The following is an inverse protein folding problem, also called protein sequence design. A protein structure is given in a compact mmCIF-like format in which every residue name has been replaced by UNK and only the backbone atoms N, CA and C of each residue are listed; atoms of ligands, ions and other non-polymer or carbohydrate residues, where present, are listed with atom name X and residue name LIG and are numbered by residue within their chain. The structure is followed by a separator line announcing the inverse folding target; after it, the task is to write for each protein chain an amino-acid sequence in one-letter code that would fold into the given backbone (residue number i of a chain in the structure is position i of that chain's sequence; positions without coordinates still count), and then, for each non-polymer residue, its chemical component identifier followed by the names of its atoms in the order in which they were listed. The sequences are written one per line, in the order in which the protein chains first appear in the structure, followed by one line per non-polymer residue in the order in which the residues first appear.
data_IF_569809936777
#
_entry.id   IF_569809936777
#
_cell.length_a   1.000
_cell.length_b   1.000
_cell.length_c   1.000
_cell.angle_alpha   90.00
_cell.angle_beta   90.00
_cell.angle_gamma   90.00
#
_symmetry.space_group_name_H-M   'P 1'
#
loop_
_entity.id
_entity.type
_entity.pdbx_description
1 polymer ?
#
# COMPACT_ATOMS: atom_id res chain seq x y z
N UNK A 1 -11.20 3.01 -24.77
CA UNK A 1 -11.36 1.40 -24.36
C UNK A 1 -9.92 1.00 -24.02
N UNK A 2 -9.87 0.36 -23.33
CA UNK A 2 -8.50 -0.67 -23.03
C UNK A 2 -9.04 -2.19 -23.56
N UNK A 3 -7.93 -1.86 -24.95
CA UNK A 3 -8.34 -3.38 -25.86
C UNK A 3 -7.63 -4.61 -25.02
N UNK A 4 -8.31 -5.22 -23.91
CA UNK A 4 -7.82 -6.37 -23.35
C UNK A 4 -8.03 -7.13 -24.53
N UNK A 5 -6.96 -8.42 -24.63
CA UNK A 5 -6.83 -9.53 -25.58
C UNK A 5 -7.83 -10.36 -25.13
N UNK A 6 -8.54 -11.54 -26.45
CA UNK A 6 -9.07 -12.64 -25.98
C UNK A 6 -8.62 -13.25 -24.93
N UNK A 7 -6.94 -13.81 -24.80
CA UNK A 7 -5.90 -14.47 -24.06
C UNK A 7 -6.28 -13.97 -22.75
N UNK A 8 -5.90 -12.77 -22.51
CA UNK A 8 -5.64 -12.15 -21.61
C UNK A 8 -7.62 -12.20 -20.50
N UNK A 9 -8.56 -11.58 -21.38
CA UNK A 9 -9.75 -12.26 -20.68
C UNK A 9 -10.01 -13.72 -20.11
N UNK A 10 -9.43 -14.62 -21.14
CA UNK A 10 -9.30 -16.31 -20.97
C UNK A 10 -8.50 -16.36 -19.77
N UNK A 11 -7.40 -15.39 -19.57
CA UNK A 11 -6.54 -16.37 -18.65
C UNK A 11 -6.84 -15.27 -17.05
N UNK A 12 -7.29 -14.33 -16.72
CA UNK A 12 -8.36 -13.42 -15.89
C UNK A 12 -9.30 -14.56 -15.63
N UNK A 13 -10.46 -15.01 -16.45
CA UNK A 13 -11.17 -15.85 -16.20
C UNK A 13 -11.08 -17.73 -15.07
N UNK A 14 -9.64 -17.80 -15.83
CA UNK A 14 -8.81 -19.12 -14.98
C UNK A 14 -8.98 -18.40 -13.75
N UNK A 15 -8.36 -17.46 -13.65
CA UNK A 15 -7.42 -17.20 -12.36
C UNK A 15 -8.73 -16.92 -11.62
N UNK A 16 -9.79 -15.93 -11.67
CA UNK A 16 -10.90 -16.08 -10.88
C UNK A 16 -11.83 -17.06 -10.54
N UNK A 17 -11.37 -18.18 -11.20
CA UNK A 17 -12.22 -19.50 -10.70
C UNK A 17 -11.53 -19.99 -10.22
N UNK A 18 -9.61 -19.72 -9.94
CA UNK A 18 -8.93 -20.41 -9.11
C UNK A 18 -8.79 -19.78 -7.54
N UNK A 19 -9.14 -18.53 -8.28
CA UNK A 19 -8.98 -17.80 -6.33
C UNK A 19 -10.17 -17.77 -5.79
N UNK A 20 -11.20 -18.64 -6.25
CA UNK A 20 -12.69 -18.87 -5.72
C UNK A 20 -12.32 -19.48 -4.29
N UNK A 21 -12.83 -18.80 -2.96
CA UNK A 21 -12.25 -19.16 -1.68
C UNK A 21 -11.80 -18.99 -1.40
N UNK A 22 -10.67 -18.45 -2.04
CA UNK A 22 -9.33 -17.76 -1.26
C UNK A 22 -9.65 -16.47 -0.44
N UNK A 23 -8.74 -15.91 0.04
CA UNK A 23 -8.40 -14.69 0.30
C UNK A 23 -8.13 -13.59 -0.59
N UNK A 24 -8.17 -13.97 -1.76
CA UNK A 24 -7.49 -13.34 -2.80
C UNK A 24 -8.93 -12.82 -4.03
N UNK A 25 -9.21 -11.79 -4.32
CA UNK A 25 -10.71 -11.00 -4.58
C UNK A 25 -10.80 -11.48 -5.93
N UNK A 26 -11.73 -12.01 -6.43
CA UNK A 26 -11.78 -13.09 -7.91
C UNK A 26 -12.31 -11.85 -8.75
N UNK A 27 -12.25 -10.32 -8.56
CA UNK A 27 -12.84 -9.58 -9.32
C UNK A 27 -11.69 -9.00 -10.20
N UNK A 28 -10.76 -8.87 -9.12
CA UNK A 28 -9.47 -8.05 -9.35
C UNK A 28 -8.19 -9.04 -9.41
N UNK A 29 -8.07 -10.22 -8.79
CA UNK A 29 -7.37 -11.00 -8.68
C UNK A 29 -6.07 -10.47 -7.07
N UNK A 30 -6.39 -9.32 -6.54
CA UNK A 30 -5.28 -9.15 -5.56
C UNK A 30 -6.04 -9.16 -4.19
N UNK A 31 -5.37 -9.09 -3.14
CA UNK A 31 -5.39 -9.73 -1.76
C UNK A 31 -4.80 -8.52 -0.68
N UNK A 32 -5.84 -8.64 0.32
CA UNK A 32 -5.40 -7.35 1.16
C UNK A 32 -4.36 -7.65 1.76
N UNK A 33 -4.35 -8.67 2.14
CA UNK A 33 -2.58 -9.00 2.83
C UNK A 33 -1.40 -8.41 2.51
N UNK A 34 -1.59 -7.91 1.52
CA UNK A 34 -0.58 -7.24 1.18
C UNK A 34 -0.82 -5.30 1.41
N UNK A 35 -1.69 -5.40 2.20
CA UNK A 35 -1.43 -3.54 2.87
C UNK A 35 -0.85 -4.23 4.81
N UNK A 36 -0.69 -5.50 4.95
CA UNK A 36 -0.08 -5.91 6.27
C UNK A 36 1.60 -5.48 6.02
N UNK A 37 1.96 -4.85 5.07
CA UNK A 37 3.74 -4.32 4.95
C UNK A 37 3.29 -3.51 5.20
N UNK A 38 2.44 -1.94 4.84
CA UNK A 38 2.11 -0.93 5.16
C UNK A 38 1.97 -0.71 6.68
N UNK A 39 0.80 -1.76 7.26
CA UNK A 39 0.36 -1.53 8.66
C UNK A 39 2.08 -1.64 9.84
N UNK A 40 2.82 -2.26 9.49
CA UNK A 40 3.80 -2.30 10.04
C UNK A 40 4.86 -1.35 10.28
N UNK A 41 4.95 -0.48 9.20
CA UNK A 41 5.66 1.15 9.48
C UNK A 41 4.52 2.22 9.81
N UNK A 42 3.49 1.97 9.27
CA UNK A 42 2.47 3.05 10.01
C UNK A 42 2.62 2.68 11.84
N UNK A 43 2.49 1.29 12.19
CA UNK A 43 2.89 1.48 13.71
C UNK A 43 4.29 1.81 14.25
N UNK A 44 5.12 1.19 13.57
CA UNK A 44 6.79 2.57 13.84
C UNK A 44 6.29 4.16 14.07
N UNK A 45 5.88 4.47 13.17
CA UNK A 45 5.33 5.74 12.89
C UNK A 45 4.86 6.23 13.91
N UNK A 46 4.47 5.86 14.46
CA UNK A 46 3.30 6.15 15.35
C UNK A 46 3.70 6.04 17.00
N UNK A 47 5.34 5.18 16.82
CA UNK A 47 6.05 5.05 18.26
C UNK A 47 6.96 5.71 18.64
N UNK A 48 7.49 6.77 17.59
CA UNK A 48 8.45 7.20 17.22
C UNK A 48 8.37 8.65 18.47
N UNK A 49 7.32 9.25 18.59
CA UNK A 49 7.22 10.38 19.49
C UNK A 49 7.01 9.91 20.53
N UNK A 50 7.06 8.54 21.73
CA UNK A 50 7.44 7.75 22.24
C UNK A 50 8.63 7.18 22.90
N UNK A 51 9.14 6.73 21.58
CA UNK A 51 10.35 5.80 21.45
C UNK A 51 11.03 6.15 20.11
N UNK A 52 11.88 7.32 20.26
CA UNK A 52 12.61 7.99 19.10
C UNK A 52 13.67 7.02 18.05
N UNK A 53 13.97 5.64 19.05
CA UNK A 53 15.02 4.72 18.39
C UNK A 53 14.08 3.77 17.52
N UNK A 54 12.70 3.70 17.44
CA UNK A 54 12.04 3.32 16.52
C UNK A 54 12.29 4.09 15.01
N UNK A 55 12.75 5.52 14.81
CA UNK A 55 13.06 5.71 13.82
C UNK A 55 14.15 4.84 13.33
N UNK A 56 15.18 4.00 13.56
CA UNK A 56 16.16 3.58 13.05
C UNK A 56 15.17 2.41 12.27
N UNK A 57 14.32 1.73 12.87
CA UNK A 57 13.36 0.95 12.33
C UNK A 57 12.67 1.28 11.10
N UNK A 58 12.12 2.17 11.41
CA UNK A 58 11.28 3.26 10.20
C UNK A 58 12.65 3.06 9.21
N UNK A 59 13.53 4.06 9.25
CA UNK A 59 14.77 4.20 7.87
C UNK A 59 14.98 2.87 7.20
N UNK A 60 14.88 1.66 8.27
CA UNK A 60 15.33 0.44 7.56
C UNK A 60 14.63 -0.35 6.84
N UNK A 61 12.96 -0.05 7.23
CA UNK A 61 11.92 -0.27 6.25
C UNK A 61 12.07 0.17 5.01
N UNK A 62 11.68 -1.04 3.69
CA UNK A 62 11.67 -0.55 2.53
C UNK A 62 10.34 -0.92 2.03
N UNK A 63 9.89 -0.53 0.76
CA UNK A 63 9.02 -1.11 -0.14
C UNK A 63 9.29 -2.03 -0.78
N UNK A 64 7.99 -3.07 -0.87
CA UNK A 64 7.87 -4.75 -1.21
C UNK A 64 7.14 -4.86 -2.56
N UNK A 65 7.59 -4.71 -3.59
CA UNK A 65 6.59 -5.25 -4.97
C UNK A 65 5.29 -6.53 -3.98
N UNK A 66 4.05 -6.54 -4.80
CA UNK A 66 3.38 -7.17 -4.55
C UNK A 66 3.86 -8.63 -4.39
N UNK A 67 4.16 -9.19 -5.25
CA UNK A 67 4.64 -10.37 -5.32
C UNK A 67 5.62 -10.83 -4.45
N UNK A 68 6.63 -9.77 -4.27
CA UNK A 68 7.66 -10.07 -3.09
C UNK A 68 7.62 -10.15 -1.80
N UNK A 69 6.44 -9.55 -1.67
CA UNK A 69 5.60 -9.15 -0.04
C UNK A 69 5.13 -10.57 0.04
N UNK A 70 4.54 -11.52 -1.22
CA UNK A 70 3.96 -12.44 -0.73
C UNK A 70 4.75 -13.93 -0.84
N UNK A 71 5.76 -13.43 -1.56
CA UNK A 71 7.18 -14.23 -1.12
C UNK A 71 7.31 -14.95 -0.02
N UNK A 72 8.01 -13.60 0.60
CA UNK A 72 8.15 -13.69 2.04
C UNK A 72 7.28 -13.98 3.24
N UNK A 73 5.90 -13.64 2.64
CA UNK A 73 5.05 -14.20 3.50
C UNK A 73 4.66 -15.48 3.90
N UNK A 74 3.61 -15.87 5.17
CA UNK A 74 3.00 -16.48 5.72
C UNK A 74 1.74 -16.79 5.34
N UNK A 75 1.14 -16.23 4.45
CA UNK A 75 0.15 -15.88 3.72
C UNK A 75 -0.64 -17.36 3.04
N UNK A 76 -1.24 -17.73 2.91
CA UNK A 76 -1.71 -19.49 2.84
C UNK A 76 -1.79 -19.63 1.55
N UNK A 77 -2.04 -18.79 0.43
CA UNK A 77 -2.07 -18.37 -0.87
C UNK A 77 -1.66 -17.83 -1.52
N UNK A 78 0.16 -17.64 -0.97
CA UNK A 78 0.82 -16.86 -1.23
C UNK A 78 1.18 -17.21 -3.09
N UNK A 79 1.55 -18.32 -3.34
CA UNK A 79 2.06 -18.81 -4.87
C UNK A 79 1.01 -18.28 -5.58
N UNK A 80 -0.31 -18.26 -5.23
CA UNK A 80 -1.35 -18.54 -6.15
C UNK A 80 -1.90 -16.88 -6.43
N UNK A 81 -1.22 -15.89 -5.28
CA UNK A 81 -1.79 -14.76 -5.19
C UNK A 81 -0.29 -14.25 -6.43
N UNK A 82 0.55 -14.42 -6.11
CA UNK A 82 1.95 -14.15 -6.97
C UNK A 82 1.62 -14.42 -8.35
N UNK A 83 1.15 -15.48 -8.79
CA UNK A 83 0.60 -15.87 -9.94
C UNK A 83 -0.22 -15.17 -10.71
N UNK A 84 -1.74 -15.25 -9.99
CA UNK A 84 -2.36 -14.33 -9.99
C UNK A 84 -2.53 -12.59 -10.28
N UNK A 85 -1.46 -12.19 -9.75
CA UNK A 85 -1.25 -10.86 -9.79
C UNK A 85 -0.90 -10.57 -11.47
N UNK A 86 -0.08 -11.63 -12.09
CA UNK A 86 0.40 -11.30 -13.89
C UNK A 86 -1.25 -11.21 -14.50
N UNK A 87 -1.92 -11.53 -14.14
CA UNK A 87 -3.91 -11.23 -14.18
C UNK A 87 -4.35 -10.59 -14.46
N UNK A 88 -3.77 -9.32 -13.24
CA UNK A 88 -4.96 -8.46 -12.83
C UNK A 88 -5.23 -7.61 -13.71
N UNK A 89 -6.44 -7.32 -14.01
CA UNK A 89 -6.97 -6.29 -15.37
C UNK A 89 -6.15 -4.78 -15.13
N UNK A 90 -5.73 -4.49 -16.06
CA UNK A 90 -4.74 -3.24 -16.18
C UNK A 90 -5.15 -2.02 -15.63
N UNK A 91 -6.30 -1.89 -15.64
CA UNK A 91 -7.04 -0.80 -15.25
C UNK A 91 -7.29 -0.70 -13.60
N UNK A 92 -7.39 -2.02 -12.84
CA UNK A 92 -7.19 -2.53 -11.06
C UNK A 92 -5.81 -2.39 -11.34
N UNK A 93 -4.64 -2.77 -12.10
CA UNK A 93 -3.41 -3.17 -11.42
C UNK A 93 -2.84 -1.71 -11.87
N UNK A 94 -2.87 -0.40 -12.77
CA UNK A 94 -2.80 0.88 -12.53
C UNK A 94 -2.95 1.48 -11.38
N UNK A 95 -4.46 1.37 -11.23
CA UNK A 95 -5.08 2.45 -9.88
C UNK A 95 -4.17 1.86 -8.61
N UNK A 96 -4.18 0.54 -8.74
CA UNK A 96 -3.43 -0.05 -7.20
C UNK A 96 -1.83 0.31 -7.08
N UNK A 97 -0.87 0.22 -8.35
CA UNK A 97 0.31 0.45 -8.28
C UNK A 97 0.43 2.28 -7.93
N UNK A 98 -0.44 2.95 -8.65
CA UNK A 98 -0.59 4.22 -8.12
C UNK A 98 -0.79 4.53 -7.12
N UNK A 99 -1.53 4.31 -6.50
CA UNK A 99 -1.59 4.59 -5.18
C UNK A 99 -0.16 3.62 -3.97
N UNK A 100 -0.12 2.34 -4.10
CA UNK A 100 1.22 1.94 -3.47
C UNK A 100 2.50 3.06 -3.80
N UNK A 101 2.52 3.35 -5.12
CA UNK A 101 3.48 4.54 -5.23
C UNK A 101 3.35 5.50 -4.42
N UNK A 102 2.05 6.40 -4.13
CA UNK A 102 1.73 7.50 -3.18
C UNK A 102 2.32 6.97 -1.67
N UNK A 103 1.83 5.87 -1.46
CA UNK A 103 2.48 5.37 -0.08
C UNK A 103 3.81 5.78 0.03
N UNK A 104 4.09 4.84 -0.77
CA UNK A 104 5.61 4.75 -0.54
C UNK A 104 6.03 6.19 -0.28
N UNK A 105 5.65 6.97 -1.10
CA UNK A 105 6.29 8.59 -1.67
C UNK A 105 6.10 9.03 -0.07
N UNK A 106 5.16 9.19 0.40
CA UNK A 106 4.53 9.24 1.65
C UNK A 106 5.49 9.30 2.77
N UNK A 107 6.00 7.91 3.06
CA UNK A 107 6.77 6.81 3.99
C UNK A 107 7.75 7.96 3.84
N UNK A 108 8.51 7.98 2.38
CA UNK A 108 9.95 8.13 2.36
C UNK A 108 10.20 9.65 2.89
N UNK A 109 8.94 10.60 2.51
CA UNK A 109 9.10 12.12 2.67
C UNK A 109 8.87 12.46 4.41
N UNK A 110 7.94 11.33 4.78
CA UNK A 110 7.45 11.60 6.22
C UNK A 110 8.76 10.97 7.49
N UNK A 111 10.08 9.72 6.80
CA UNK A 111 10.83 9.47 7.67
C UNK A 111 11.62 10.55 7.90
N UNK A 112 11.86 11.09 6.40
CA UNK A 112 13.02 12.39 6.29
C UNK A 112 12.93 13.46 6.97
N UNK A 113 11.23 13.97 7.08
CA UNK A 113 11.00 14.91 7.98
C UNK A 113 10.88 14.71 9.31
N UNK A 114 10.58 13.56 9.87
CA UNK A 114 10.74 13.03 11.36
C UNK A 114 12.18 13.24 11.63
N UNK A 115 13.12 12.64 10.65
CA UNK A 115 14.61 12.54 11.11
C UNK A 115 15.10 13.79 11.51
N UNK A 116 14.89 14.99 10.52
CA UNK A 116 15.49 16.45 10.30
C UNK A 116 14.98 16.74 11.38
N UNK A 117 13.29 16.88 12.14
CA UNK A 117 12.77 17.10 13.29
C UNK A 117 13.62 16.28 14.34
N UNK A 118 13.77 15.61 14.66
CA UNK A 118 14.74 15.01 16.26
C UNK A 118 15.94 15.63 15.92
N UNK A 119 16.59 16.05 14.55
CA UNK A 119 18.26 16.44 14.64
C UNK A 119 18.20 18.06 15.14
N UNK A 120 17.08 18.87 14.50
CA UNK A 120 16.47 20.11 15.25
C UNK A 120 16.14 20.01 17.11
N UNK A 121 16.11 19.37 17.41
CA UNK A 121 16.03 19.40 18.92
C UNK A 121 14.05 19.05 19.08
N UNK A 122 13.22 18.64 18.47
CA UNK A 122 11.63 18.87 18.00
C UNK A 122 10.98 17.96 19.70
N UNK A 123 10.01 18.51 19.91
CA UNK A 123 10.15 18.37 21.40
C UNK A 123 8.72 17.39 21.13
N UNK A 124 8.41 16.12 22.05
CA UNK A 124 7.43 15.16 21.81
C UNK A 124 6.09 15.38 21.21
N UNK A 125 5.53 16.68 21.93
CA UNK A 125 4.21 17.08 21.04
C UNK A 125 4.07 17.79 19.18
N UNK A 126 5.25 18.01 19.08
CA UNK A 126 5.97 18.06 17.79
C UNK A 126 5.92 17.31 17.11
N UNK A 127 6.52 15.85 17.48
CA UNK A 127 6.99 14.45 16.61
C UNK A 127 5.62 13.73 16.69
N UNK A 128 4.78 13.85 17.73
CA UNK A 128 3.49 13.48 17.85
C UNK A 128 2.85 13.79 16.63
N UNK A 129 2.58 14.90 16.24
CA UNK A 129 1.87 16.10 14.77
C UNK A 129 1.89 15.44 14.08
N UNK A 130 3.47 15.42 13.67
CA UNK A 130 4.14 14.80 12.37
C UNK A 130 3.69 13.43 11.94
N UNK A 131 3.79 12.90 13.34
CA UNK A 131 3.56 11.44 13.16
C UNK A 131 2.59 10.85 12.91
N UNK A 132 1.51 11.28 13.71
CA UNK A 132 -0.09 11.33 13.45
C UNK A 132 -0.76 11.70 12.28
N UNK A 133 0.11 12.69 11.68
CA UNK A 133 -0.46 13.43 10.72
C UNK A 133 -0.13 12.54 9.25
N UNK A 134 1.32 11.83 9.74
CA UNK A 134 1.80 10.87 8.50
C UNK A 134 1.13 9.66 8.40
N UNK A 135 0.44 8.80 9.82
CA UNK A 135 -0.36 7.72 9.59
C UNK A 135 -1.42 8.11 8.92
N UNK A 136 -2.55 9.13 9.55
CA UNK A 136 -3.54 9.48 9.04
C UNK A 136 -3.41 9.45 7.34
N UNK A 137 -2.80 9.96 6.75
CA UNK A 137 -2.62 10.17 5.30
C UNK A 137 -2.39 8.65 4.71
N UNK A 138 -1.24 8.09 5.57
CA UNK A 138 -0.96 6.43 5.11
C UNK A 138 -2.73 5.91 5.32
N UNK A 139 -3.22 5.43 6.13
CA UNK A 139 -4.02 5.04 6.54
C UNK A 139 -5.54 5.43 5.37
N UNK A 140 -5.38 7.12 5.09
CA UNK A 140 -6.10 6.95 4.29
C UNK A 140 -6.49 6.41 2.25
N UNK A 141 -5.29 6.18 2.66
CA UNK A 141 -3.85 6.06 1.11
C UNK A 141 -4.39 4.19 1.15
N UNK A 142 -4.53 3.63 2.36
CA UNK A 142 -4.47 1.97 2.40
C UNK A 142 -5.70 1.53 2.32
N UNK A 143 -6.79 2.88 2.60
CA UNK A 143 -8.37 2.74 2.69
C UNK A 143 -8.75 2.56 0.77
N UNK A 144 -7.75 3.43 0.27
CA UNK A 144 -8.34 3.76 -1.31
C UNK A 144 -7.86 2.51 -1.97
N UNK A 145 -6.34 1.72 -1.41
CA UNK A 145 -5.86 0.63 -2.04
C UNK A 145 -6.84 -0.93 -1.61
N UNK A 146 -7.05 -0.59 -0.65
CA UNK A 146 -8.15 -1.73 0.09
C UNK A 146 -9.48 -1.94 -0.99
N UNK A 147 -10.22 -0.47 -1.48
CA UNK A 147 -11.00 -0.23 -1.76
C UNK A 147 -10.56 -0.66 -3.41
N UNK A 148 -9.90 -0.39 -4.07
CA UNK A 148 -9.42 -1.00 -5.81
C UNK A 148 -9.21 -2.45 -5.33
N UNK A 149 -8.76 -3.11 -4.40
CA UNK A 149 -8.71 -4.67 -4.41
C UNK A 149 -9.78 -5.29 -3.92
N UNK A 150 -11.03 -4.58 -3.77
CA UNK A 150 -12.69 -4.87 -4.13
C UNK A 150 -13.28 -4.64 -5.14
N UNK A 151 -12.33 -3.89 -6.32
CA UNK A 151 -13.21 -4.01 -7.19
C UNK A 151 -13.44 -1.87 -7.64
N UNK A 152 -13.52 -1.53 -6.65
CA UNK A 152 -13.79 0.07 -6.91
C UNK A 152 -12.61 1.03 -7.43
N UNK A 153 -12.43 1.02 -8.90
CA UNK A 153 -11.64 1.80 -9.51
C UNK A 153 -12.37 3.32 -9.26
N UNK A 154 -12.33 4.30 -8.55
CA UNK A 154 -12.49 6.09 -8.64
C UNK A 154 -11.43 5.90 -9.15
N UNK A 155 -11.70 6.94 -10.24
CA UNK A 155 -10.66 7.55 -11.22
C UNK A 155 -9.39 8.72 -10.64
N UNK A 156 -8.97 8.12 -9.79
CA UNK A 156 -7.69 8.91 -8.93
C UNK A 156 -7.13 10.01 -10.06
N UNK A 157 -7.68 11.62 -10.07
CA UNK A 157 -7.05 12.49 -10.55
C UNK A 157 -6.20 12.69 -9.34
N UNK A 158 -5.11 13.73 -9.86
CA UNK A 158 -4.07 13.53 -8.74
C UNK A 158 -4.48 14.96 -7.79
N UNK A 159 -5.02 15.35 -8.56
CA UNK A 159 -5.93 16.95 -7.20
C UNK A 159 -6.35 16.40 -6.46
N UNK A 160 -7.26 15.36 -6.41
CA UNK A 160 -7.74 14.28 -4.98
C UNK A 160 -7.05 13.85 -3.81
N UNK A 161 -5.72 13.36 -4.68
CA UNK A 161 -4.65 12.87 -4.06
C UNK A 161 -4.12 14.07 -2.67
N UNK A 162 -3.58 15.09 -3.71
CA UNK A 162 -3.40 16.26 -2.76
C UNK A 162 -4.28 16.37 -1.70
N UNK A 163 -5.49 16.85 -2.07
CA UNK A 163 -6.60 16.91 -0.80
C UNK A 163 -6.82 16.17 0.01
N UNK A 164 -6.14 14.77 -0.45
CA UNK A 164 -6.25 13.85 1.14
C UNK A 164 -5.23 14.06 1.96
N UNK A 165 -4.21 14.15 1.35
CA UNK A 165 -3.15 14.53 1.59
C UNK A 165 -2.45 15.76 2.49
N UNK A 166 -3.47 16.45 2.27
CA UNK A 166 -3.62 18.37 2.72
C UNK A 166 -2.80 18.88 2.03
N UNK A 167 -2.12 18.95 0.79
CA UNK A 167 -1.26 19.34 0.19
C UNK A 167 -1.25 20.40 -0.34
#
# INVERSE_FOLDING_TARGET
MTDITPEEETQFRVYSEKVAGTNINPQTLLATDYLNHFNEIVMMLEMIPDMVECLEDAQAWQPKSYQDHFRDSQFRDKELAVEAYEHVPGHFRKAFEDVIGEMNGLIAQSVVRIAERIEDGAGSDELREICSGSSRGLQKLMDVASAIIHGSVTRFDQSQIDGLLGR
#
